data_IF_504428031464
#
_entry.id   IF_504428031464
#
_cell.length_a   1.000
_cell.length_b   1.000
_cell.length_c   1.000
_cell.angle_alpha   90.00
_cell.angle_beta   90.00
_cell.angle_gamma   90.00
#
_symmetry.space_group_name_H-M   'P 1'
#
loop_
_entity.id
_entity.type
_entity.pdbx_description
1 polymer ?
#
# COMPACT_ATOMS: atom_id res chain seq x y z
N UNK A 1 -1.54 25.94 25.50
CA UNK A 1 -1.76 25.27 24.17
C UNK A 1 -2.61 26.50 23.00
N UNK A 2 -2.01 26.88 22.00
CA UNK A 2 -2.58 26.95 21.32
C UNK A 2 -4.36 26.83 20.53
N UNK A 3 -4.73 27.26 20.57
CA UNK A 3 -6.52 26.47 20.15
C UNK A 3 -6.38 25.30 18.70
N UNK A 4 -5.54 26.19 17.93
CA UNK A 4 -5.19 25.52 17.02
C UNK A 4 -4.59 24.29 17.07
N UNK A 5 -3.03 24.31 17.31
CA UNK A 5 -2.49 23.11 17.69
C UNK A 5 -3.32 22.02 18.81
N UNK A 6 -4.39 22.37 19.49
CA UNK A 6 -5.37 21.37 19.84
C UNK A 6 -5.81 20.46 18.93
N UNK A 7 -6.64 21.42 18.11
CA UNK A 7 -7.38 20.79 17.03
C UNK A 7 -6.77 20.25 16.27
N UNK A 8 -5.76 20.42 15.99
CA UNK A 8 -4.60 19.69 14.86
C UNK A 8 -4.78 18.48 15.65
N UNK A 9 -4.42 18.57 16.64
CA UNK A 9 -4.27 17.28 17.47
C UNK A 9 -4.87 15.99 17.74
N UNK A 10 -6.41 16.47 18.09
CA UNK A 10 -7.47 16.21 17.83
C UNK A 10 -8.07 15.09 16.51
N UNK A 11 -7.24 15.93 15.45
CA UNK A 11 -7.67 15.17 13.85
C UNK A 11 -6.47 14.22 13.95
N UNK A 12 -5.52 14.60 14.33
CA UNK A 12 -4.12 13.88 14.22
C UNK A 12 -4.95 12.31 15.17
N UNK A 13 -5.41 12.63 15.93
CA UNK A 13 -5.94 11.23 16.62
C UNK A 13 -6.86 10.57 16.24
N UNK A 14 -7.87 10.78 15.43
CA UNK A 14 -8.86 10.59 14.70
C UNK A 14 -8.09 10.01 13.45
N UNK A 15 -7.54 10.29 12.95
CA UNK A 15 -6.85 9.72 11.26
C UNK A 15 -6.09 8.34 11.96
N UNK A 16 -5.24 8.34 13.32
CA UNK A 16 -4.89 7.09 14.01
C UNK A 16 -5.50 6.29 14.18
N UNK A 17 -6.83 6.62 14.85
CA UNK A 17 -7.94 5.38 14.67
C UNK A 17 -8.68 5.08 13.73
N UNK A 18 -8.74 5.97 12.38
CA UNK A 18 -9.52 5.09 11.64
C UNK A 18 -8.72 4.12 10.91
N UNK A 19 -7.57 4.06 11.03
CA UNK A 19 -6.84 2.54 10.75
C UNK A 19 -7.14 1.50 11.62
N UNK A 20 -7.10 1.53 12.79
CA UNK A 20 -7.64 0.79 14.00
C UNK A 20 -9.42 0.56 13.80
N UNK A 21 -10.40 1.38 12.93
CA UNK A 21 -11.49 0.99 12.31
C UNK A 21 -11.17 -0.32 11.09
N UNK A 22 -10.65 0.66 10.32
CA UNK A 22 -10.51 -0.14 8.96
C UNK A 22 -10.42 -1.69 8.93
N UNK A 23 -8.77 -1.97 9.77
CA UNK A 23 -8.50 -3.07 10.04
C UNK A 23 -9.52 -4.44 10.41
N UNK A 24 -10.55 -3.86 11.67
CA UNK A 24 -11.77 -4.24 11.89
C UNK A 24 -12.66 -4.28 11.40
N UNK A 25 -12.91 -3.71 10.83
CA UNK A 25 -14.31 -3.97 9.95
C UNK A 25 -14.09 -4.42 8.17
N UNK A 26 -12.76 -4.25 7.91
CA UNK A 26 -12.59 -4.15 6.50
C UNK A 26 -12.04 -5.82 6.22
N UNK A 27 -10.60 -6.06 7.00
CA UNK A 27 -10.39 -7.31 6.90
C UNK A 27 -10.02 -8.32 8.34
N UNK A 28 -11.11 -8.03 8.85
CA UNK A 28 -11.87 -8.77 10.25
C UNK A 28 -10.48 -9.43 10.98
N UNK A 29 -10.11 -8.31 11.54
CA UNK A 29 -9.03 -8.35 13.22
C UNK A 29 -9.64 -9.65 13.52
N UNK A 30 -8.49 -10.71 13.50
CA UNK A 30 -7.88 -11.79 14.10
C UNK A 30 -8.86 -11.67 15.44
N UNK A 31 -9.90 -12.59 15.87
CA UNK A 31 -10.70 -12.45 16.91
C UNK A 31 -11.60 -11.76 17.63
N UNK A 32 -12.66 -11.70 17.49
CA UNK A 32 -13.30 -11.13 18.88
C UNK A 32 -14.09 -12.66 19.16
N UNK A 33 -13.88 -13.80 19.22
CA UNK A 33 -14.33 -14.80 19.65
C UNK A 33 -14.29 -16.34 20.24
N UNK A 34 -12.78 -16.06 20.19
CA UNK A 34 -11.54 -17.44 20.34
C UNK A 34 -10.81 -17.05 21.09
N UNK A 35 -10.46 -17.74 22.10
CA UNK A 35 -9.65 -17.61 23.28
C UNK A 35 -8.03 -18.39 22.97
N UNK A 36 -8.40 -18.69 22.18
CA UNK A 36 -6.95 -19.12 21.40
C UNK A 36 -6.16 -17.65 20.69
N UNK A 37 -4.77 -17.34 21.94
CA UNK A 37 -4.50 -16.25 21.27
C UNK A 37 -2.96 -16.64 21.10
N UNK A 38 -2.62 -18.10 21.12
CA UNK A 38 -1.26 -18.26 20.07
C UNK A 38 -1.78 -18.09 18.67
N UNK A 39 -2.89 -18.60 18.09
CA UNK A 39 -3.14 -18.68 16.62
C UNK A 39 -3.67 -17.44 16.32
N UNK A 40 -4.91 -16.52 17.28
CA UNK A 40 -5.24 -15.36 16.84
C UNK A 40 -4.27 -13.99 16.40
N UNK A 41 -2.84 -14.71 17.71
CA UNK A 41 -2.12 -13.55 17.09
C UNK A 41 -0.87 -13.49 15.36
N UNK A 42 -0.93 -15.18 15.45
CA UNK A 42 -0.76 -15.33 13.89
C UNK A 42 -0.66 -14.55 12.81
N UNK A 43 -2.75 -14.86 12.85
CA UNK A 43 -4.08 -14.22 11.84
C UNK A 43 -3.80 -12.90 12.07
N UNK A 44 -3.45 -12.60 13.02
CA UNK A 44 -3.47 -10.76 13.31
C UNK A 44 -2.46 -10.27 12.62
N UNK A 45 -1.06 -10.40 12.47
CA UNK A 45 0.23 -10.77 11.89
C UNK A 45 -0.02 -10.80 10.62
N UNK A 46 -0.66 -11.75 10.33
CA UNK A 46 -0.94 -11.71 8.70
C UNK A 46 -1.84 -10.61 8.23
N UNK A 47 -2.98 -10.32 8.89
CA UNK A 47 -3.84 -9.21 8.66
C UNK A 47 -3.10 -8.01 8.17
N UNK A 48 -2.28 -7.36 9.53
CA UNK A 48 -1.43 -6.16 9.68
C UNK A 48 -0.33 -6.46 8.07
N UNK A 49 0.05 -7.25 7.68
CA UNK A 49 1.00 -7.71 6.54
C UNK A 49 0.37 -6.95 5.20
N UNK A 50 -1.26 -7.89 5.28
CA UNK A 50 -2.01 -7.89 3.55
C UNK A 50 -2.45 -6.10 4.01
N UNK A 51 -2.76 -5.57 5.14
CA UNK A 51 -3.55 -4.33 5.37
C UNK A 51 -1.87 -3.28 4.99
N UNK A 52 -0.84 -3.55 4.99
CA UNK A 52 0.21 -2.74 4.66
C UNK A 52 0.48 -3.20 3.54
N UNK A 53 0.82 -4.04 2.93
CA UNK A 53 0.25 -4.29 0.88
C UNK A 53 -0.29 -3.60 0.37
N UNK A 54 -1.85 -3.71 1.33
CA UNK A 54 -2.76 -2.91 0.27
C UNK A 54 -2.60 -1.53 0.39
N UNK A 55 -2.18 -0.97 1.40
CA UNK A 55 -2.04 0.86 1.61
C UNK A 55 -0.76 0.98 1.02
N UNK A 56 0.10 0.41 0.31
CA UNK A 56 0.98 0.51 -0.23
C UNK A 56 0.55 0.53 -1.96
N UNK A 57 -0.01 -0.33 -1.74
CA UNK A 57 -0.79 -0.46 -3.67
C UNK A 57 -1.28 0.35 -3.44
N UNK A 58 -2.34 0.94 -3.09
CA UNK A 58 -3.43 2.17 -2.95
C UNK A 58 -2.98 3.53 -2.93
N UNK A 59 -1.65 3.66 -2.60
CA UNK A 59 -0.43 4.78 -2.55
C UNK A 59 0.10 4.96 -3.97
N UNK A 60 0.86 3.76 -4.20
CA UNK A 60 0.83 3.63 -6.06
C UNK A 60 -0.31 4.20 -7.00
N UNK A 61 -1.28 3.90 -6.54
CA UNK A 61 -2.79 4.13 -7.24
C UNK A 61 -3.17 5.32 -7.34
N UNK A 62 -3.14 6.09 -6.04
CA UNK A 62 -3.21 7.10 -6.04
C UNK A 62 -2.53 8.02 -4.59
N UNK A 63 -1.47 8.90 -5.11
CA UNK A 63 -0.66 9.13 -4.52
C UNK A 63 -0.89 10.70 -3.48
N UNK A 64 -1.84 11.30 -4.06
CA UNK A 64 -2.61 12.73 -3.31
C UNK A 64 -3.61 12.60 -2.18
N UNK A 65 -4.19 10.78 -2.29
CA UNK A 65 -5.46 10.57 -1.31
C UNK A 65 -5.39 9.46 -0.54
N UNK A 66 -5.63 9.14 0.46
CA UNK A 66 -5.57 8.10 1.57
C UNK A 66 -6.92 7.73 0.49
N UNK A 67 -6.78 5.75 0.23
CA UNK A 67 -8.03 5.60 0.21
C UNK A 67 -8.53 4.37 0.66
N UNK A 68 -9.58 4.53 1.88
CA UNK A 68 -10.07 3.72 2.41
C UNK A 68 -10.51 2.29 1.56
N UNK A 69 -10.27 1.23 2.40
CA UNK A 69 -10.16 -0.35 2.37
C UNK A 69 -11.80 -0.55 1.52
N UNK A 70 -13.07 0.23 2.31
CA UNK A 70 -14.17 0.04 1.88
C UNK A 70 -14.75 0.12 0.91
N UNK A 71 -13.97 1.16 -0.09
CA UNK A 71 -14.35 1.88 -0.91
C UNK A 71 -12.96 0.93 -2.17
N UNK A 72 -11.68 1.41 -1.87
CA UNK A 72 -10.91 1.03 -2.96
C UNK A 72 -10.64 -0.38 -3.50
N UNK A 73 -11.37 -1.62 -1.93
CA UNK A 73 -11.33 -2.55 -2.47
C UNK A 73 -12.22 -3.29 -3.86
N UNK A 74 -13.71 -2.52 -3.34
CA UNK A 74 -14.65 -3.01 -4.49
C UNK A 74 -14.29 -2.39 -5.69
N UNK A 75 -13.35 -0.69 -5.32
CA UNK A 75 -12.71 -0.60 -6.99
C UNK A 75 -12.14 -1.37 -7.85
N UNK A 76 -11.00 -1.94 -6.89
CA UNK A 76 -9.46 -2.34 -7.46
C UNK A 76 -9.65 -3.50 -7.47
N UNK A 77 -10.29 -4.51 -6.77
CA UNK A 77 -10.22 -5.64 -6.91
C UNK A 77 -11.43 -6.94 -7.46
N UNK A 78 -12.40 -6.12 -7.69
CA UNK A 78 -13.84 -6.45 -8.54
C UNK A 78 -13.63 -6.35 -10.12
N UNK A 79 -12.42 -6.34 -10.59
CA UNK A 79 -12.33 -6.49 -11.93
C UNK A 79 -11.74 -8.09 -12.06
N UNK A 80 -11.93 -9.45 -12.41
CA UNK A 80 -11.19 -10.34 -12.99
C UNK A 80 -10.71 -10.62 -13.95
N UNK A 81 -9.09 -10.71 -13.00
CA UNK A 81 -8.03 -10.75 -13.56
C UNK A 81 -7.03 -11.92 -14.25
N UNK A 82 -7.07 -12.24 -15.68
CA UNK A 82 -6.98 -13.24 -16.07
C UNK A 82 -5.11 -12.76 -16.48
N UNK A 83 -3.87 -13.94 -15.96
CA UNK A 83 -2.92 -14.09 -16.77
C UNK A 83 -2.76 -14.44 -18.05
N UNK A 84 -2.71 -14.01 -19.03
CA UNK A 84 -2.54 -14.59 -20.59
C UNK A 84 -1.04 -14.96 -20.82
N UNK A 85 -0.41 -15.70 -21.18
CA UNK A 85 1.00 -16.06 -21.70
C UNK A 85 1.04 -16.41 -23.10
N UNK A 86 1.74 -15.03 -23.61
CA UNK A 86 1.57 -15.05 -25.25
C UNK A 86 3.02 -14.80 -25.89
N UNK A 87 3.78 -15.54 -26.78
CA UNK A 87 4.29 -14.98 -27.26
C UNK A 87 5.67 -14.37 -26.38
N UNK A 88 6.11 -14.99 -25.24
CA UNK A 88 6.96 -14.85 -24.42
C UNK A 88 6.91 -13.55 -23.38
N UNK A 89 5.55 -13.19 -23.84
CA UNK A 89 5.37 -12.11 -22.99
C UNK A 89 3.62 -12.66 -21.98
N UNK A 90 4.18 -12.00 -20.70
CA UNK A 90 3.11 -12.49 -19.83
C UNK A 90 2.63 -11.04 -19.57
N UNK A 91 0.81 -10.74 -19.45
CA UNK A 91 -0.10 -10.21 -19.92
C UNK A 91 -1.17 -10.42 -19.23
N UNK A 92 -1.14 -9.25 -18.37
CA UNK A 92 -2.88 -9.38 -17.19
C UNK A 92 -3.42 -8.86 -18.04
N UNK A 93 -5.04 -9.58 -18.44
CA UNK A 93 -5.99 -9.18 -19.01
C UNK A 93 -6.94 -9.28 -17.31
N UNK A 94 -7.38 -7.98 -17.48
CA UNK A 94 -8.82 -7.35 -16.58
C UNK A 94 -10.05 -7.29 -17.46
N UNK A 95 -10.74 -8.08 -16.90
CA UNK A 95 -12.55 -7.63 -17.12
C UNK A 95 -12.57 -7.15 -15.97
N UNK A 96 -13.73 -6.07 -16.12
CA UNK A 96 -14.30 -5.15 -14.96
C UNK A 96 -15.55 -5.33 -15.87
N UNK A 97 -17.24 -5.42 -15.00
CA UNK A 97 -18.01 -4.31 -15.57
C UNK A 97 -18.42 -3.27 -15.12
N UNK A 98 -17.18 -3.15 -14.17
CA UNK A 98 -17.75 -1.49 -13.26
C UNK A 98 -17.67 -0.41 -13.97
N UNK A 99 -18.20 0.65 -13.94
CA UNK A 99 -18.49 1.79 -14.80
C UNK A 99 -17.04 2.69 -14.25
N UNK A 100 -16.19 2.92 -13.84
CA UNK A 100 -14.97 3.43 -13.71
C UNK A 100 -13.74 2.16 -14.39
N UNK A 101 -14.03 1.59 -15.00
CA UNK A 101 -13.16 0.14 -15.28
C UNK A 101 -12.16 0.65 -16.14
N UNK A 102 -12.05 2.32 -17.12
CA UNK A 102 -10.90 2.68 -17.85
C UNK A 102 -10.13 3.69 -16.60
N UNK A 103 -10.64 3.79 -15.72
CA UNK A 103 -9.85 4.61 -14.63
C UNK A 103 -8.73 3.51 -13.90
N UNK A 104 -9.49 2.49 -13.29
CA UNK A 104 -8.65 1.11 -12.76
C UNK A 104 -7.56 0.74 -13.98
N UNK A 105 -7.80 0.52 -15.27
CA UNK A 105 -6.86 -0.20 -16.38
C UNK A 105 -5.91 0.80 -16.35
N UNK A 106 -6.11 2.66 -16.78
CA UNK A 106 -5.01 3.52 -16.34
C UNK A 106 -4.12 3.42 -15.35
N UNK A 107 -4.64 3.24 -14.13
CA UNK A 107 -3.97 3.40 -12.81
C UNK A 107 -2.78 1.97 -13.11
N UNK A 108 -3.83 1.02 -13.46
CA UNK A 108 -2.91 -0.36 -13.38
C UNK A 108 -1.69 -0.82 -14.43
N UNK A 109 -1.94 0.05 -15.24
CA UNK A 109 -1.12 0.20 -16.62
C UNK A 109 0.26 1.53 -16.26
N UNK A 110 -0.14 1.93 -15.23
CA UNK A 110 0.79 3.16 -15.07
C UNK A 110 1.68 2.30 -13.82
N UNK A 111 0.97 1.83 -12.56
CA UNK A 111 1.98 0.55 -11.76
C UNK A 111 2.59 -0.31 -12.27
N UNK A 112 2.23 -0.65 -13.46
CA UNK A 112 2.80 -2.09 -14.50
C UNK A 112 3.97 -1.17 -14.95
N UNK A 113 3.90 -0.22 -15.67
CA UNK A 113 4.68 0.92 -15.92
C UNK A 113 5.93 1.07 -15.39
N UNK A 114 5.90 1.62 -14.34
CA UNK A 114 6.50 1.68 -13.28
C UNK A 114 6.95 0.49 -12.68
N UNK A 115 6.45 -0.70 -12.21
CA UNK A 115 7.34 -1.90 -12.44
C UNK A 115 8.33 -2.11 -12.87
N UNK A 116 8.02 -2.36 -14.57
CA UNK A 116 8.92 -2.99 -15.49
C UNK A 116 10.18 -1.57 -15.52
N UNK A 117 10.13 -0.43 -15.25
CA UNK A 117 11.20 0.56 -15.19
C UNK A 117 11.95 0.44 -14.16
N UNK A 118 11.70 0.07 -12.73
CA UNK A 118 11.96 -0.65 -11.97
C UNK A 118 12.46 -1.91 -11.87
N UNK A 119 12.64 -2.93 -12.65
CA UNK A 119 12.64 -4.39 -13.11
C UNK A 119 14.23 -4.08 -14.15
N UNK A 120 14.02 -2.83 -14.99
CA UNK A 120 15.11 -2.33 -15.69
C UNK A 120 16.22 -1.74 -14.67
N UNK A 121 16.39 -1.73 -14.08
CA UNK A 121 17.38 -1.07 -13.01
C UNK A 121 17.49 -1.51 -12.08
N UNK A 122 16.40 -2.80 -11.51
CA UNK A 122 16.83 -3.35 -10.67
C UNK A 122 17.81 -4.29 -10.04
N UNK A 123 18.86 -5.07 -11.71
CA UNK A 123 20.00 -5.87 -11.43
C UNK A 123 21.11 -4.57 -10.98
N UNK A 124 20.69 -3.15 -10.72
CA UNK A 124 21.80 -2.27 -10.46
C UNK A 124 21.52 -1.60 -8.71
N UNK A 125 20.31 -2.56 -8.23
CA UNK A 125 20.12 -1.90 -7.22
C UNK A 125 19.67 -3.13 -5.94
N UNK A 126 19.58 -2.88 -5.02
CA UNK A 126 20.16 -4.34 -3.43
C UNK A 126 18.34 -4.24 -3.34
N UNK A 127 17.96 -5.26 -2.50
CA UNK A 127 16.58 -5.04 -2.41
C UNK A 127 16.07 -4.06 -1.38
N UNK A 128 16.56 -3.74 -0.73
CA UNK A 128 16.48 -2.42 0.21
C UNK A 128 16.07 -1.34 -0.38
N UNK A 129 17.00 -1.06 -1.71
CA UNK A 129 17.35 0.25 -2.47
C UNK A 129 15.94 0.33 -3.46
N UNK A 130 15.53 -0.84 -3.38
CA UNK A 130 14.66 -1.05 -4.34
C UNK A 130 13.06 -1.00 -3.90
N UNK A 131 12.64 -1.35 -2.72
CA UNK A 131 11.81 -1.15 -1.18
C UNK A 131 12.02 0.56 -0.76
N UNK A 132 13.16 1.43 -0.87
CA UNK A 132 13.21 2.49 -0.37
C UNK A 132 12.59 3.56 -1.98
N UNK A 133 12.52 3.26 -2.97
CA UNK A 133 12.12 3.26 -4.59
C UNK A 133 10.59 3.49 -4.48
N UNK A 134 10.32 2.15 -4.50
CA UNK A 134 8.86 1.61 -3.96
C UNK A 134 8.07 2.77 -2.87
N UNK A 135 8.70 2.98 -1.95
CA UNK A 135 8.34 3.46 -0.87
C UNK A 135 8.13 5.28 -1.02
N UNK A 136 9.20 5.57 -1.61
CA UNK A 136 9.33 7.08 -1.88
C UNK A 136 8.42 7.51 -3.14
N UNK A 137 7.71 6.43 -4.15
CA UNK A 137 6.87 7.15 -5.06
C UNK A 137 5.44 6.90 -4.28
N UNK A 138 4.87 5.84 -3.64
CA UNK A 138 4.07 5.39 -2.86
C UNK A 138 3.74 6.75 -2.00
N UNK A 139 4.63 7.02 -1.38
CA UNK A 139 4.28 8.20 0.02
C UNK A 139 4.80 9.42 -0.73
N UNK A 140 4.52 9.93 -1.26
CA UNK A 140 5.75 10.71 -2.23
C UNK A 140 5.19 12.37 -1.83
N UNK A 141 3.82 12.51 -1.57
CA UNK A 141 3.33 13.19 -0.90
C UNK A 141 3.18 13.49 0.81
N UNK A 142 3.32 12.53 1.60
CA UNK A 142 3.66 12.33 2.62
C UNK A 142 4.97 12.95 3.13
N UNK A 143 5.67 12.15 1.92
CA UNK A 143 7.88 12.33 1.96
C UNK A 143 7.41 14.18 1.38
N UNK A 144 6.77 15.05 1.16
CA UNK A 144 6.40 16.11 0.06
C UNK A 144 8.14 16.20 -0.58
N UNK A 145 7.61 14.79 -1.78
CA UNK A 145 8.76 14.84 -2.84
C UNK A 145 10.00 14.48 -2.16
N UNK A 146 10.71 14.31 -1.32
CA UNK A 146 11.88 13.60 -0.56
C UNK A 146 11.91 11.91 -0.72
N UNK A 147 13.06 11.53 -1.18
CA UNK A 147 13.75 10.49 -1.68
C UNK A 147 14.12 9.69 -0.19
N UNK A 148 13.25 8.51 -0.10
CA UNK A 148 14.08 7.89 0.97
C UNK A 148 15.10 7.09 0.66
N UNK A 149 16.64 6.92 1.58
CA UNK A 149 17.83 5.87 1.24
C UNK A 149 17.40 5.08 2.59
N UNK A 150 18.04 3.22 1.76
CA UNK A 150 18.08 2.39 2.61
C UNK A 150 19.67 2.71 3.86
N UNK A 151 19.61 2.43 4.98
CA UNK A 151 20.60 2.40 5.82
C UNK A 151 20.78 1.38 6.91
N UNK A 152 21.40 0.59 6.18
CA UNK A 152 21.37 -1.10 7.63
C UNK A 152 21.91 -0.57 8.84
N UNK A 153 21.64 -1.05 9.89
CA UNK A 153 21.79 -0.59 10.87
C UNK A 153 21.71 -2.04 11.90
N UNK A 154 22.63 -2.94 11.93
CA UNK A 154 22.34 -3.86 12.38
C UNK A 154 22.13 -5.22 11.66
N UNK A 155 21.02 -5.74 12.11
CA UNK A 155 19.49 -6.50 11.33
C UNK A 155 18.51 -5.71 11.09
N UNK A 156 18.53 -4.68 10.99
CA UNK A 156 17.02 -3.89 10.31
C UNK A 156 17.56 -3.14 9.46
N UNK A 157 16.53 -2.82 8.21
CA UNK A 157 16.37 -1.85 7.29
C UNK A 157 15.71 -0.48 7.70
N UNK A 158 16.63 0.57 7.75
CA UNK A 158 16.13 1.59 7.91
C UNK A 158 15.94 2.34 6.95
N UNK A 159 15.23 3.15 6.15
CA UNK A 159 15.11 4.18 5.60
C UNK A 159 15.14 5.86 6.39
N UNK A 160 16.18 6.74 5.58
CA UNK A 160 16.15 7.69 6.00
C UNK A 160 15.70 8.71 4.83
N UNK A 161 14.79 10.13 5.43
CA UNK A 161 14.78 10.91 4.42
C UNK A 161 16.12 11.81 4.01
N UNK A 162 15.82 11.60 2.86
CA UNK A 162 17.22 12.79 1.69
C UNK A 162 16.49 14.29 2.79
N UNK A 163 17.85 15.11 3.62
CA UNK A 163 18.13 16.00 4.03
C UNK A 163 17.27 17.33 2.96
#
# INVERSE_FOLDING_TARGET
MPLPILAQAYRDRADCENVCDEIKNQWGWAGFVTQDLPRCRIMARLIALVYNWWNIFTRLAQPDRHLEAVTSRPLLLHAVGRLVTTGRRKRVRLTSTHAMADKVQAVLTRIGAFFNRLKRIAEQLSPEAIWAIILSVAFRVWLRGKSLHPVVEGHQTLLRLTT
#
